data_IF_428257463811
#
_entry.id   IF_428257463811
#
_cell.length_a   1.000
_cell.length_b   1.000
_cell.length_c   1.000
_cell.angle_alpha   90.00
_cell.angle_beta   90.00
_cell.angle_gamma   90.00
#
_symmetry.space_group_name_H-M   'P 1'
#
loop_
_entity.id
_entity.type
_entity.pdbx_description
1 polymer ?
#
# COMPACT_ATOMS: atom_id res chain seq x y z
N UNK A 1 0.47 -3.04 -1.66
CA UNK A 1 0.98 -3.07 -0.40
C UNK A 1 1.60 -2.13 0.30
N UNK A 2 1.63 -1.30 -0.44
CA UNK A 2 2.31 0.12 0.22
C UNK A 2 1.45 1.01 1.21
N UNK A 3 0.08 1.31 0.84
CA UNK A 3 -0.71 1.58 1.94
C UNK A 3 -1.06 0.94 3.11
N UNK A 4 -0.74 -0.45 2.97
CA UNK A 4 -1.38 -1.52 4.38
C UNK A 4 0.06 -1.28 5.25
N UNK A 5 1.26 -1.26 4.27
CA UNK A 5 2.57 -1.07 5.62
C UNK A 5 2.56 0.19 6.09
N UNK A 6 2.30 1.48 5.15
CA UNK A 6 2.27 2.75 6.08
C UNK A 6 0.80 2.72 7.29
N UNK A 7 0.09 2.10 7.04
CA UNK A 7 -1.25 2.22 7.89
C UNK A 7 -0.63 1.03 9.28
N UNK A 8 -0.05 0.08 9.21
CA UNK A 8 0.70 -0.65 10.31
C UNK A 8 1.24 -0.69 10.97
N UNK A 9 2.64 -0.23 10.09
CA UNK A 9 3.80 -0.45 10.54
C UNK A 9 4.93 1.16 10.95
N UNK A 10 4.26 1.62 10.67
CA UNK A 10 4.35 3.71 10.79
C UNK A 10 3.97 4.04 11.95
N UNK A 11 4.43 4.82 12.70
CA UNK A 11 4.47 5.42 13.51
C UNK A 11 5.00 6.83 13.38
N UNK A 12 4.34 8.05 13.12
CA UNK A 12 4.41 9.36 12.63
C UNK A 12 5.45 10.35 13.50
N UNK A 13 5.51 9.87 14.73
CA UNK A 13 6.61 10.35 16.01
C UNK A 13 8.11 9.85 15.59
N UNK A 14 8.26 8.59 15.16
CA UNK A 14 9.94 8.08 14.65
C UNK A 14 10.09 7.95 12.97
N UNK A 15 8.59 7.85 12.72
CA UNK A 15 9.24 7.13 11.60
C UNK A 15 8.63 7.79 10.01
N UNK A 16 8.68 9.57 11.00
CA UNK A 16 8.63 10.57 9.43
C UNK A 16 9.79 11.29 9.31
N UNK A 17 10.72 11.24 8.35
CA UNK A 17 11.45 12.29 8.33
C UNK A 17 11.00 13.02 7.09
N UNK A 18 11.16 14.85 7.90
CA UNK A 18 11.07 15.83 7.45
C UNK A 18 12.19 16.64 7.10
N UNK A 19 12.22 16.31 5.46
CA UNK A 19 13.92 17.40 5.09
C UNK A 19 13.36 18.93 4.25
N UNK A 20 13.37 19.87 4.88
CA UNK A 20 12.61 20.89 4.27
C UNK A 20 13.58 21.56 3.92
N UNK A 21 13.38 22.83 2.64
CA UNK A 21 14.38 23.61 1.92
C UNK A 21 15.14 22.65 0.89
N UNK A 22 14.98 21.71 0.38
CA UNK A 22 15.83 21.09 -0.31
C UNK A 22 15.75 21.70 -1.77
N UNK A 23 16.32 21.37 -3.26
CA UNK A 23 15.94 21.63 -4.37
C UNK A 23 15.29 20.95 -4.50
N UNK A 24 14.36 21.17 -5.97
CA UNK A 24 13.61 20.17 -5.96
C UNK A 24 13.40 20.38 -7.87
N UNK A 25 12.09 19.59 -8.23
CA UNK A 25 11.54 20.26 -9.51
C UNK A 25 11.11 21.23 -9.74
N UNK A 26 12.00 21.75 -11.19
CA UNK A 26 11.01 23.26 -11.42
C UNK A 26 9.52 23.19 -11.72
N UNK A 27 9.28 22.22 -12.05
CA UNK A 27 7.69 21.79 -12.62
C UNK A 27 7.09 21.32 -11.34
N UNK A 28 7.33 21.17 -10.23
CA UNK A 28 6.59 20.96 -9.41
C UNK A 28 5.37 21.97 -9.25
N UNK A 29 4.32 21.28 -9.09
CA UNK A 29 2.95 22.61 -8.48
C UNK A 29 3.36 23.20 -7.38
N UNK A 30 3.93 22.38 -6.45
CA UNK A 30 4.07 22.74 -4.73
C UNK A 30 5.77 23.11 -4.17
N UNK A 31 6.53 23.24 -5.15
CA UNK A 31 7.37 24.09 -4.79
C UNK A 31 7.66 25.60 -4.27
N UNK A 32 8.57 25.73 -3.52
CA UNK A 32 8.26 27.42 -3.13
C UNK A 32 9.46 27.88 -3.10
N UNK A 33 9.55 29.14 -2.88
CA UNK A 33 10.62 29.98 -2.86
C UNK A 33 10.91 30.41 -1.09
N UNK A 34 11.94 31.04 -1.43
CA UNK A 34 13.20 31.12 0.11
C UNK A 34 12.03 31.11 1.27
N UNK A 35 11.08 32.05 1.52
CA UNK A 35 10.50 32.45 1.93
C UNK A 35 8.48 32.07 2.10
N UNK A 36 8.94 30.61 1.45
CA UNK A 36 7.24 30.18 0.94
C UNK A 36 6.15 30.55 0.58
N UNK A 37 6.40 31.66 0.44
CA UNK A 37 4.71 32.55 -0.11
C UNK A 37 5.14 32.84 -1.77
N UNK A 38 6.26 32.80 -2.68
CA UNK A 38 6.10 32.32 -4.10
C UNK A 38 6.51 30.72 -4.75
N UNK A 39 6.25 31.01 -5.48
CA UNK A 39 6.74 29.53 -6.04
C UNK A 39 7.90 29.71 -6.41
N UNK A 40 9.39 28.49 -6.33
CA UNK A 40 10.55 28.69 -6.57
C UNK A 40 11.12 27.10 -6.56
N UNK A 41 12.85 26.95 -6.44
CA UNK A 41 12.85 25.81 -6.91
C UNK A 41 13.19 24.76 -5.48
N UNK A 42 12.48 25.06 -4.62
CA UNK A 42 12.40 24.34 -2.90
C UNK A 42 11.24 23.90 -2.97
N UNK A 43 11.67 22.61 -2.09
CA UNK A 43 10.59 21.08 -1.81
C UNK A 43 11.21 21.00 -0.48
N UNK A 44 9.85 20.32 0.28
CA UNK A 44 10.40 19.65 1.59
C UNK A 44 9.81 17.98 0.88
N UNK A 45 11.15 17.16 0.96
CA UNK A 45 11.29 15.99 0.72
C UNK A 45 10.37 15.35 2.23
N UNK A 46 10.15 14.13 1.83
CA UNK A 46 9.21 12.99 2.99
C UNK A 46 9.87 11.62 3.16
N UNK A 47 10.35 11.40 4.31
CA UNK A 47 10.67 9.76 4.27
C UNK A 47 9.37 9.35 5.24
N UNK A 48 8.77 7.90 4.34
CA UNK A 48 8.10 7.38 5.99
C UNK A 48 8.80 6.22 5.64
N UNK A 49 9.58 5.68 6.99
CA UNK A 49 9.55 4.32 7.22
C UNK A 49 8.53 3.30 7.53
N UNK A 50 8.25 2.45 6.71
CA UNK A 50 7.40 1.65 6.60
C UNK A 50 7.78 0.17 6.35
N UNK A 51 9.24 0.29 6.42
CA UNK A 51 9.75 -0.90 7.51
C UNK A 51 9.50 -1.89 8.31
N UNK A 52 9.70 -3.32 8.17
CA UNK A 52 9.28 -3.87 9.43
C UNK A 52 10.30 -3.79 10.50
N UNK A 53 9.73 -3.54 11.69
CA UNK A 53 10.70 -3.18 12.73
C UNK A 53 11.64 -4.37 13.15
N UNK A 54 12.62 -3.96 13.50
CA UNK A 54 13.54 -5.18 13.71
C UNK A 54 13.58 -5.51 15.22
N UNK A 55 14.33 -6.71 15.66
CA UNK A 55 14.33 -6.73 17.08
C UNK A 55 14.83 -6.50 17.89
N UNK A 56 13.89 -6.29 19.17
CA UNK A 56 13.43 -6.89 20.00
C UNK A 56 12.15 -6.79 19.41
N UNK A 57 11.35 -5.94 18.57
CA UNK A 57 9.98 -6.42 18.41
C UNK A 57 9.69 -7.02 17.78
N UNK A 58 8.42 -7.88 18.18
CA UNK A 58 7.34 -8.71 17.84
C UNK A 58 6.30 -8.12 16.89
N UNK A 59 6.70 -8.21 15.74
CA UNK A 59 6.09 -7.75 14.78
C UNK A 59 4.97 -8.88 14.36
N UNK A 60 3.47 -8.77 13.96
CA UNK A 60 2.43 -10.06 14.32
C UNK A 60 2.82 -10.28 13.00
N UNK A 61 2.62 -12.05 12.79
CA UNK A 61 3.36 -13.04 11.26
C UNK A 61 1.97 -12.52 10.40
N UNK A 62 2.03 -12.14 9.28
CA UNK A 62 1.23 -12.11 8.25
C UNK A 62 0.38 -13.74 7.76
N UNK A 63 -1.14 -12.85 8.07
CA UNK A 63 -2.30 -13.87 7.79
C UNK A 63 -1.93 -14.22 6.52
N UNK A 64 -1.50 -15.61 6.71
CA UNK A 64 -1.55 -16.50 5.53
C UNK A 64 -2.74 -17.66 4.97
N UNK A 65 -3.05 -17.86 4.50
CA UNK A 65 -3.75 -19.21 4.55
C UNK A 65 -3.20 -20.53 4.18
N UNK A 66 -3.78 -21.72 4.93
CA UNK A 66 -2.89 -22.86 5.04
C UNK A 66 -2.49 -23.18 3.31
N UNK A 67 -1.15 -23.50 3.05
CA UNK A 67 -0.77 -23.76 2.04
C UNK A 67 -1.26 -25.20 0.93
N UNK A 68 -2.02 -25.86 2.21
CA UNK A 68 -2.54 -27.25 1.35
C UNK A 68 -4.24 -26.70 0.53
N UNK A 69 -4.89 -25.64 1.15
CA UNK A 69 -5.69 -24.97 0.61
C UNK A 69 -5.13 -24.48 -0.49
N UNK A 70 -4.34 -23.33 -0.27
CA UNK A 70 -4.12 -22.43 -1.51
C UNK A 70 -3.93 -23.56 -2.90
N UNK A 71 -2.96 -25.05 -2.49
CA UNK A 71 -2.60 -25.58 -3.65
C UNK A 71 -3.96 -26.04 -4.06
N UNK A 72 -4.85 -26.13 -3.68
CA UNK A 72 -5.82 -27.10 -4.37
C UNK A 72 -7.06 -25.87 -4.69
N UNK A 73 -6.54 -24.47 -5.11
CA UNK A 73 -7.01 -23.48 -6.16
C UNK A 73 -6.76 -24.17 -7.33
N UNK A 74 -7.52 -24.17 -8.35
CA UNK A 74 -7.18 -24.09 -9.78
C UNK A 74 -7.92 -22.81 -9.83
N UNK A 75 -6.53 -21.93 -10.64
CA UNK A 75 -6.73 -20.21 -11.12
C UNK A 75 -7.69 -20.51 -11.87
N UNK A 76 -7.80 -21.53 -13.08
CA UNK A 76 -8.91 -21.31 -14.27
C UNK A 76 -9.83 -21.68 -13.67
N UNK A 77 -10.53 -22.66 -13.15
CA UNK A 77 -11.43 -22.62 -12.55
C UNK A 77 -12.16 -21.69 -11.08
N UNK A 78 -11.46 -21.38 -10.58
CA UNK A 78 -11.74 -20.59 -9.74
C UNK A 78 -11.43 -19.39 -9.67
N UNK A 79 -11.03 -18.51 -10.56
CA UNK A 79 -10.61 -17.38 -11.12
C UNK A 79 -11.05 -16.75 -12.34
N UNK A 80 -12.24 -17.37 -12.89
CA UNK A 80 -12.95 -17.19 -13.78
C UNK A 80 -13.77 -16.02 -13.25
N UNK A 81 -14.27 -15.07 -14.55
CA UNK A 81 -15.27 -14.44 -14.24
C UNK A 81 -16.52 -14.76 -14.10
N UNK A 82 -18.05 -14.34 -13.13
CA UNK A 82 -19.00 -14.89 -13.03
C UNK A 82 -20.02 -14.96 -14.62
N UNK A 83 -20.52 -15.65 -14.42
CA UNK A 83 -21.38 -16.48 -16.31
C UNK A 83 -22.65 -16.61 -14.84
N UNK A 84 -23.51 -15.16 -15.33
CA UNK A 84 -25.07 -15.67 -14.99
C UNK A 84 -25.49 -16.55 -14.99
N UNK A 85 -25.66 -16.86 -16.48
CA UNK A 85 -26.01 -18.18 -17.53
C UNK A 85 -25.56 -20.01 -16.78
N UNK A 86 -24.73 -19.65 -16.21
CA UNK A 86 -24.30 -20.96 -15.67
C UNK A 86 -24.26 -20.97 -13.99
N UNK A 87 -23.72 -20.01 -13.41
CA UNK A 87 -23.61 -19.61 -12.00
C UNK A 87 -24.89 -19.85 -11.21
N UNK A 88 -25.89 -19.13 -11.67
CA UNK A 88 -27.12 -18.76 -11.22
C UNK A 88 -27.95 -19.93 -11.05
N UNK A 89 -27.92 -20.82 -12.37
CA UNK A 89 -28.61 -22.26 -12.12
C UNK A 89 -27.94 -23.41 -10.76
N UNK A 90 -26.79 -23.09 -11.02
CA UNK A 90 -26.18 -23.58 -9.64
C UNK A 90 -26.26 -23.06 -8.56
N UNK A 91 -26.37 -22.29 -8.19
CA UNK A 91 -26.83 -20.89 -7.08
C UNK A 91 -27.96 -21.33 -6.44
N UNK A 92 -29.09 -20.95 -7.23
CA UNK A 92 -30.45 -21.13 -7.08
C UNK A 92 -31.02 -22.60 -6.87
N UNK A 93 -30.31 -23.88 -7.42
CA UNK A 93 -30.69 -24.89 -7.66
C UNK A 93 -32.18 -25.22 -8.40
N UNK A 94 -31.99 -24.48 -9.52
CA UNK A 94 -33.06 -24.35 -10.59
C UNK A 94 -32.43 -25.11 -11.63
N UNK A 95 -32.97 -26.64 -12.02
CA UNK A 95 -32.18 -27.48 -13.49
C UNK A 95 -32.83 -27.13 -14.41
#
# INVERSE_FOLDING_TARGET
QVLWALAMRFQADRDLVIIPNIIGSHLNPTAYGYNRLEKGPMETKLIFDATKPLPPYDFPKEAKAPDEVINRVDLRRDTRAYDPAKDNKVMTGQH
#
